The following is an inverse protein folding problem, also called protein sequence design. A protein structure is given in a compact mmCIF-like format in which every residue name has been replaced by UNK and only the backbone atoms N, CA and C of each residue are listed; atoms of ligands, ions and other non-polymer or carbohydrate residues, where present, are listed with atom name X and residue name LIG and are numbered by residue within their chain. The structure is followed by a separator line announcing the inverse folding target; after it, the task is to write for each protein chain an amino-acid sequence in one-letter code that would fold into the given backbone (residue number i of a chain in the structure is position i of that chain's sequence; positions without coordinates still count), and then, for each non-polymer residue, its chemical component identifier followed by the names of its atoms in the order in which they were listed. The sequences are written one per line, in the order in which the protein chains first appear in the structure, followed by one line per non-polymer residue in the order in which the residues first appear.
data_IF_331340603242
#
_entry.id   IF_331340603242
#
_cell.length_a   1.000
_cell.length_b   1.000
_cell.length_c   1.000
_cell.angle_alpha   90.00
_cell.angle_beta   90.00
_cell.angle_gamma   90.00
#
_symmetry.space_group_name_H-M   'P 1'
#
loop_
_entity.id
_entity.type
_entity.pdbx_description
1 polymer ?
#
# COMPACT_ATOMS: atom_id res chain seq x y z
N UNK A 1 51.89 -12.08 -84.94
CA UNK A 1 51.59 -10.92 -84.88
C UNK A 1 50.05 -10.45 -83.99
N UNK A 2 50.65 -9.43 -83.29
CA UNK A 2 49.64 -8.28 -82.58
C UNK A 2 48.63 -9.11 -81.59
N UNK A 3 48.94 -8.60 -80.54
CA UNK A 3 48.52 -8.54 -79.03
C UNK A 3 47.61 -7.23 -78.34
N UNK A 4 46.35 -6.99 -78.21
CA UNK A 4 45.90 -5.77 -77.84
C UNK A 4 45.55 -6.22 -76.32
N UNK A 5 46.45 -5.32 -75.48
CA UNK A 5 46.19 -5.39 -73.99
C UNK A 5 44.66 -4.70 -73.84
N UNK A 6 43.84 -5.30 -72.93
CA UNK A 6 42.88 -4.31 -72.47
C UNK A 6 43.23 -4.67 -71.10
N UNK A 7 43.30 -3.92 -70.44
CA UNK A 7 43.67 -3.41 -68.91
C UNK A 7 43.67 -2.28 -68.65
N UNK A 8 42.70 -1.96 -67.30
CA UNK A 8 42.69 -1.00 -66.88
C UNK A 8 41.49 0.35 -66.54
N UNK A 9 39.96 -0.62 -66.64
CA UNK A 9 39.30 0.01 -66.11
C UNK A 9 38.06 -0.50 -64.90
N UNK A 10 38.18 -1.53 -64.94
CA UNK A 10 37.29 -2.60 -63.76
C UNK A 10 37.98 -2.25 -62.04
N UNK A 11 39.55 -1.79 -62.21
CA UNK A 11 39.77 -1.73 -60.80
C UNK A 11 39.27 -0.42 -59.95
N UNK A 12 39.03 0.40 -60.00
CA UNK A 12 38.83 1.89 -59.92
C UNK A 12 37.08 1.73 -59.00
N UNK A 13 35.93 0.59 -59.79
CA UNK A 13 34.67 1.56 -59.72
C UNK A 13 34.96 0.30 -58.19
N UNK A 14 35.48 -0.88 -58.11
CA UNK A 14 34.94 -1.51 -56.94
C UNK A 14 35.45 -0.94 -55.69
N UNK A 15 36.52 -0.31 -55.67
CA UNK A 15 37.17 0.83 -54.40
C UNK A 15 36.03 1.38 -54.09
N UNK A 16 35.17 2.18 -55.17
CA UNK A 16 34.36 3.49 -54.79
C UNK A 16 33.13 2.97 -54.08
N UNK A 17 32.41 1.53 -54.19
CA UNK A 17 31.41 0.70 -53.96
C UNK A 17 31.45 0.55 -52.42
N UNK A 18 32.96 0.05 -52.12
CA UNK A 18 33.56 -0.24 -50.86
C UNK A 18 33.60 0.41 -49.61
N UNK A 19 33.87 2.06 -49.77
CA UNK A 19 34.07 3.07 -49.22
C UNK A 19 32.47 3.53 -48.95
N UNK A 20 31.67 3.67 -49.78
CA UNK A 20 30.67 3.94 -49.74
C UNK A 20 29.66 3.11 -49.05
N UNK A 21 29.95 1.64 -49.20
CA UNK A 21 29.54 0.75 -48.01
C UNK A 21 29.60 0.93 -46.63
N UNK A 22 31.16 1.32 -45.78
CA UNK A 22 31.60 1.60 -44.81
C UNK A 22 30.85 2.84 -44.40
N UNK A 23 30.74 3.20 -45.52
CA UNK A 23 30.16 4.64 -44.66
C UNK A 23 28.24 4.91 -44.31
N UNK A 24 27.86 4.08 -44.98
CA UNK A 24 26.61 3.51 -44.26
C UNK A 24 26.38 2.82 -43.03
N UNK A 25 27.39 1.95 -42.47
CA UNK A 25 27.31 1.53 -41.58
C UNK A 25 27.63 2.36 -39.87
N UNK A 26 27.89 3.30 -39.99
CA UNK A 26 27.81 4.22 -39.32
C UNK A 26 26.94 4.79 -38.43
N UNK A 27 25.70 5.04 -38.93
CA UNK A 27 24.39 4.72 -38.30
C UNK A 27 23.26 4.24 -37.96
N UNK A 28 23.82 3.26 -37.47
CA UNK A 28 22.80 2.12 -36.75
C UNK A 28 23.33 2.92 -35.20
N UNK A 29 22.71 3.69 -34.87
CA UNK A 29 22.74 4.08 -33.53
C UNK A 29 21.90 3.21 -32.68
N UNK A 30 23.04 2.23 -32.05
CA UNK A 30 22.81 0.94 -31.27
C UNK A 30 21.82 1.76 -30.15
N UNK A 31 20.22 2.23 -30.34
CA UNK A 31 19.46 2.28 -29.09
C UNK A 31 18.77 0.68 -28.39
N UNK A 32 20.19 0.72 -27.54
CA UNK A 32 20.24 0.04 -26.60
C UNK A 32 19.16 0.33 -25.63
N UNK A 33 17.80 0.54 -25.41
CA UNK A 33 17.03 0.56 -24.96
C UNK A 33 17.67 0.06 -23.67
N UNK A 34 18.17 0.72 -22.80
CA UNK A 34 18.55 -0.31 -21.33
C UNK A 34 17.04 -0.97 -20.84
N UNK A 35 17.59 -2.06 -20.13
CA UNK A 35 16.20 -3.02 -19.84
C UNK A 35 16.26 -2.35 -18.82
N UNK A 36 14.43 -2.12 -18.54
CA UNK A 36 13.69 -1.76 -17.79
C UNK A 36 14.87 -1.88 -15.80
N UNK A 37 14.74 -0.88 -15.34
CA UNK A 37 14.92 -0.81 -14.11
C UNK A 37 13.62 -1.59 -13.60
N UNK A 38 13.61 -2.55 -12.59
CA UNK A 38 12.72 -3.69 -11.87
C UNK A 38 12.79 -3.56 -9.99
N UNK A 39 11.93 -3.09 -9.78
CA UNK A 39 11.57 -3.33 -8.07
C UNK A 39 10.23 -3.55 -7.59
N UNK A 40 10.40 -4.55 -6.45
CA UNK A 40 9.14 -5.06 -6.00
C UNK A 40 9.15 -4.45 -4.97
N UNK A 41 7.30 -3.97 -4.40
CA UNK A 41 6.82 -3.47 -3.42
C UNK A 41 5.85 -4.10 -2.93
N UNK A 42 5.93 -4.89 -1.37
CA UNK A 42 4.89 -5.74 -1.09
C UNK A 42 4.65 -5.55 0.62
N UNK A 43 3.47 -6.00 1.10
CA UNK A 43 3.31 -5.92 2.64
C UNK A 43 1.72 -5.43 2.81
N UNK A 44 1.59 -3.83 3.07
CA UNK A 44 0.35 -3.75 4.18
C UNK A 44 -1.06 -3.60 2.93
N UNK A 45 -1.61 -3.82 3.10
CA UNK A 45 -3.20 -3.94 2.58
C UNK A 45 -3.62 -2.48 2.63
N UNK A 46 -3.49 -1.68 3.29
CA UNK A 46 -3.67 -0.26 3.80
C UNK A 46 -2.90 0.79 3.15
N UNK A 47 -1.32 0.18 2.41
CA UNK A 47 -0.58 1.00 1.78
C UNK A 47 -1.03 0.69 0.31
N UNK A 48 -1.25 -0.10 0.12
CA UNK A 48 -1.53 -0.41 -1.36
C UNK A 48 -2.35 0.49 -2.12
N UNK A 49 -3.33 0.85 -2.22
CA UNK A 49 -3.48 1.97 -2.73
C UNK A 49 -3.08 3.24 -3.06
N UNK A 50 -1.99 3.51 -1.88
CA UNK A 50 -1.02 4.58 -2.55
C UNK A 50 -0.08 4.02 -3.40
N UNK A 51 0.54 2.78 -2.85
CA UNK A 51 1.32 2.04 -3.81
C UNK A 51 1.17 2.18 -5.41
N UNK A 52 -0.24 1.76 -5.33
CA UNK A 52 -0.43 1.28 -6.85
C UNK A 52 -0.71 2.44 -7.85
N UNK A 53 -1.90 3.65 -6.80
CA UNK A 53 -1.62 5.12 -7.63
C UNK A 53 0.12 5.85 -8.00
N UNK A 54 0.83 5.64 -7.11
CA UNK A 54 1.72 6.05 -6.93
C UNK A 54 2.80 5.66 -7.63
N UNK A 55 2.53 4.23 -8.50
CA UNK A 55 3.20 3.39 -9.63
C UNK A 55 2.74 3.44 -11.06
N UNK A 56 1.53 3.78 -11.04
CA UNK A 56 0.68 4.47 -12.50
C UNK A 56 1.37 5.28 -12.61
N UNK A 57 1.10 6.47 -11.87
CA UNK A 57 1.95 7.92 -12.06
C UNK A 57 3.68 7.61 -12.64
N UNK A 58 3.94 7.21 -11.51
CA UNK A 58 5.60 6.99 -11.62
C UNK A 58 6.03 6.54 -13.12
N UNK A 59 5.43 5.57 -13.52
CA UNK A 59 5.67 4.64 -14.54
C UNK A 59 5.38 5.55 -15.65
N UNK A 60 4.49 6.39 -16.05
CA UNK A 60 3.74 7.27 -16.54
C UNK A 60 4.95 8.44 -17.14
N UNK A 61 5.74 8.86 -16.20
CA UNK A 61 6.69 9.84 -16.45
C UNK A 61 8.74 9.15 -16.26
N UNK A 62 8.37 7.93 -15.94
CA UNK A 62 9.52 7.23 -16.07
C UNK A 62 9.32 5.61 -16.46
N UNK A 63 9.37 5.62 -18.04
CA UNK A 63 8.97 4.44 -18.96
C UNK A 63 9.87 3.24 -18.44
N UNK A 64 11.26 3.45 -18.62
CA UNK A 64 12.62 2.85 -17.54
C UNK A 64 11.79 1.72 -16.64
N UNK A 65 11.15 2.96 -16.08
CA UNK A 65 10.79 1.83 -14.25
C UNK A 65 9.64 0.81 -14.18
N UNK A 66 9.88 -0.20 -13.80
CA UNK A 66 8.79 -1.70 -14.01
C UNK A 66 9.03 -1.71 -12.18
N UNK A 67 7.59 -1.14 -11.72
CA UNK A 67 7.43 -1.08 -10.42
C UNK A 67 6.12 -2.61 -10.11
N UNK A 68 6.24 -3.64 -9.45
CA UNK A 68 5.26 -4.72 -8.84
C UNK A 68 5.16 -4.61 -7.40
N UNK A 69 3.63 -3.85 -7.64
CA UNK A 69 3.25 -3.91 -6.17
C UNK A 69 2.44 -5.16 -5.30
N UNK A 70 2.51 -5.40 -4.68
CA UNK A 70 1.35 -6.45 -4.21
C UNK A 70 1.21 -6.42 -2.41
N UNK A 71 -0.15 -6.84 -2.14
CA UNK A 71 -0.42 -6.66 -0.69
C UNK A 71 0.10 -8.49 0.25
N UNK A 72 -0.59 -8.28 1.10
CA UNK A 72 0.22 -9.53 2.36
C UNK A 72 0.13 -9.06 3.34
N UNK A 73 -0.49 -8.05 4.06
CA UNK A 73 -0.10 -7.66 5.24
C UNK A 73 1.40 -7.06 5.96
N UNK A 74 1.63 -6.36 7.22
CA UNK A 74 2.49 -5.09 7.61
C UNK A 74 3.35 -6.37 7.87
N UNK A 75 3.30 -7.58 8.81
CA UNK A 75 3.99 -8.61 8.55
C UNK A 75 4.92 -9.19 7.83
N UNK A 76 4.33 -9.31 6.23
CA UNK A 76 4.98 -9.99 5.31
C UNK A 76 5.58 -8.69 4.59
N UNK A 77 5.32 -7.36 4.71
CA UNK A 77 6.08 -6.60 3.97
C UNK A 77 6.82 -6.12 5.11
N UNK A 78 7.35 -6.24 6.28
CA UNK A 78 8.65 -6.11 6.97
C UNK A 78 9.93 -7.34 7.02
N UNK A 79 8.89 -8.37 7.05
CA UNK A 79 9.75 -9.53 6.34
C UNK A 79 10.41 -9.69 5.17
N UNK A 80 9.87 -9.50 4.28
CA UNK A 80 10.15 -9.58 2.32
C UNK A 80 11.79 -8.30 2.48
N UNK A 81 11.07 -6.94 3.39
CA UNK A 81 12.07 -6.08 2.76
C UNK A 81 13.62 -6.25 3.78
N UNK A 82 13.36 -6.81 4.99
CA UNK A 82 14.44 -7.60 6.08
C UNK A 82 15.03 -8.46 5.44
N UNK A 83 14.73 -9.15 4.78
CA UNK A 83 15.50 -10.31 4.30
C UNK A 83 16.02 -10.30 2.69
N UNK A 84 15.25 -9.16 2.22
CA UNK A 84 15.76 -8.58 1.11
C UNK A 84 15.28 -9.70 -0.64
N UNK A 85 14.13 -9.98 0.24
CA UNK A 85 12.95 -10.68 -0.87
C UNK A 85 11.97 -9.89 -1.96
N UNK A 86 11.86 -8.44 -1.16
CA UNK A 86 11.40 -7.23 -1.25
C UNK A 86 12.44 -6.28 -1.41
N UNK A 87 12.45 -4.97 -2.81
CA UNK A 87 13.21 -4.05 -2.42
C UNK A 87 12.44 -3.43 -1.45
N UNK A 88 10.88 -2.70 -1.54
CA UNK A 88 10.31 -2.14 -0.56
C UNK A 88 9.54 -2.85 0.15
N UNK A 89 9.40 -3.13 1.49
CA UNK A 89 8.34 -3.46 2.19
C UNK A 89 7.13 -2.18 2.56
N UNK A 90 5.81 -2.71 2.61
CA UNK A 90 4.85 -2.01 3.28
C UNK A 90 4.47 -2.68 4.39
N UNK A 91 4.27 -1.69 5.55
CA UNK A 91 3.58 -1.04 6.99
C UNK A 91 2.52 -0.21 7.41
N UNK A 92 2.07 -0.62 7.99
CA UNK A 92 0.86 0.31 8.62
C UNK A 92 0.79 -0.20 10.01
N UNK A 93 1.56 0.23 10.64
CA UNK A 93 1.94 0.31 12.08
C UNK A 93 3.61 0.21 12.14
N UNK A 94 4.21 0.43 13.19
CA UNK A 94 5.58 0.48 14.10
C UNK A 94 6.13 -1.11 13.84
N UNK A 95 7.33 -1.35 13.84
CA UNK A 95 8.03 -2.40 13.53
C UNK A 95 7.98 -3.07 15.43
N UNK A 96 7.86 -4.11 15.13
CA UNK A 96 7.76 -4.71 16.58
C UNK A 96 9.57 -4.89 17.16
N UNK A 97 9.52 -5.26 18.68
CA UNK A 97 11.05 -5.37 19.03
C UNK A 97 11.84 -6.21 18.48
N UNK A 98 11.58 -7.41 18.38
CA UNK A 98 11.58 -8.81 17.59
C UNK A 98 12.04 -8.62 16.62
N UNK A 99 11.10 -7.71 15.41
CA UNK A 99 11.61 -7.37 14.08
C UNK A 99 12.42 -6.49 14.03
N UNK A 100 12.72 -5.62 14.79
CA UNK A 100 13.52 -4.22 15.02
C UNK A 100 15.27 -5.24 15.35
N UNK A 101 14.98 -6.34 16.30
CA UNK A 101 16.15 -7.45 16.65
C UNK A 101 16.61 -7.89 15.11
N UNK A 102 15.80 -8.35 14.74
CA UNK A 102 15.89 -9.35 13.32
C UNK A 102 16.24 -8.52 11.99
N UNK A 103 16.03 -7.33 11.97
CA UNK A 103 16.27 -6.74 10.90
C UNK A 103 16.66 -5.41 11.44
N UNK A 104 17.71 -5.12 11.84
CA UNK A 104 18.43 -4.08 12.45
C UNK A 104 18.56 -2.97 11.40
N UNK A 105 19.03 -3.08 9.90
CA UNK A 105 19.50 -2.27 9.14
C UNK A 105 18.04 -1.87 8.30
N UNK A 106 16.53 -2.13 8.87
CA UNK A 106 15.48 -1.38 8.38
C UNK A 106 15.20 -0.17 8.40
N UNK A 107 15.17 0.61 7.30
CA UNK A 107 14.67 2.32 7.34
C UNK A 107 13.13 2.30 7.24
N UNK A 108 12.76 2.73 8.00
CA UNK A 108 11.22 3.15 8.07
C UNK A 108 11.14 4.71 7.52
N UNK A 109 10.54 4.95 6.29
CA UNK A 109 9.80 6.19 5.05
C UNK A 109 8.76 6.73 5.77
N UNK A 110 7.84 7.46 7.12
CA UNK A 110 6.78 7.40 6.59
C UNK A 110 6.19 8.35 5.70
N UNK A 111 5.33 7.94 4.99
CA UNK A 111 4.80 8.46 3.60
C UNK A 111 3.27 8.91 3.69
N UNK A 112 2.44 8.13 4.71
CA UNK A 112 0.93 9.13 4.63
C UNK A 112 0.68 8.95 6.20
N UNK A 113 -0.52 9.85 6.78
CA UNK A 113 -0.96 9.02 8.14
C UNK A 113 -2.51 8.30 7.62
N UNK A 114 -2.68 7.43 8.35
CA UNK A 114 -3.95 6.88 8.56
C UNK A 114 -5.14 6.75 9.83
N UNK A 115 -6.18 6.33 9.71
CA UNK A 115 -7.00 6.29 11.03
C UNK A 115 -7.76 4.74 10.38
N UNK A 116 -7.80 4.11 11.43
CA UNK A 116 -8.75 2.74 11.48
C UNK A 116 -10.21 2.96 11.95
N UNK A 117 -11.17 2.81 10.30
CA UNK A 117 -12.66 3.34 11.12
C UNK A 117 -13.38 1.93 11.44
N UNK A 118 -14.31 2.32 12.21
CA UNK A 118 -15.32 1.34 12.46
C UNK A 118 -16.06 1.40 11.42
N UNK A 119 -16.23 0.06 10.68
CA UNK A 119 -17.24 -0.39 9.45
C UNK A 119 -18.76 -1.18 10.30
N UNK A 120 -19.78 -0.56 9.45
CA UNK A 120 -20.63 -1.85 9.47
C UNK A 120 -21.35 -1.70 8.11
N UNK A 121 -22.33 -2.53 7.97
CA UNK A 121 -23.21 -2.57 6.86
C UNK A 121 -24.05 -1.19 7.04
N UNK A 122 -24.28 -0.87 5.70
CA UNK A 122 -25.21 0.82 5.90
C UNK A 122 -26.33 0.21 5.96
N UNK A 123 -26.91 -0.88 6.27
CA UNK A 123 -28.69 -0.55 6.96
C UNK A 123 -28.51 -0.70 8.05
N UNK A 124 -27.29 -1.14 9.21
CA UNK A 124 -27.21 -0.89 10.30
C UNK A 124 -27.68 0.65 11.00
N UNK A 125 -28.60 0.54 12.22
CA UNK A 125 -29.11 1.78 12.65
C UNK A 125 -28.14 2.43 13.68
N UNK A 126 -26.99 1.66 14.11
CA UNK A 126 -25.98 2.20 14.71
C UNK A 126 -25.33 3.51 14.19
N UNK A 127 -25.25 4.58 15.05
CA UNK A 127 -23.92 5.65 14.79
C UNK A 127 -23.05 5.73 15.38
N UNK A 128 -22.70 5.06 16.53
CA UNK A 128 -21.85 5.42 17.07
C UNK A 128 -21.45 4.58 18.41
N UNK A 129 -20.47 3.88 18.31
CA UNK A 129 -19.86 2.86 19.49
C UNK A 129 -18.50 3.77 20.48
N UNK A 130 -18.57 3.17 22.08
CA UNK A 130 -17.78 3.44 22.51
C UNK A 130 -16.49 2.24 22.67
N UNK A 131 -15.15 2.77 22.83
CA UNK A 131 -14.24 1.87 22.63
C UNK A 131 -14.39 0.67 23.87
N UNK A 132 -15.28 0.69 24.70
CA UNK A 132 -15.31 -0.60 25.28
C UNK A 132 -16.88 -1.30 24.97
N UNK A 133 -17.52 -0.65 24.12
CA UNK A 133 -18.20 -1.06 23.00
C UNK A 133 -17.85 -2.04 22.35
N UNK A 134 -16.43 -1.32 21.33
CA UNK A 134 -16.59 -2.19 20.06
C UNK A 134 -15.21 -3.43 20.93
N UNK A 135 -14.67 -3.05 22.18
CA UNK A 135 -13.86 -4.12 22.56
C UNK A 135 -14.53 -5.77 22.95
N UNK A 136 -16.00 -4.80 24.16
CA UNK A 136 -16.74 -6.07 23.99
C UNK A 136 -17.30 -6.60 22.79
N UNK A 137 -17.56 -6.40 21.99
CA UNK A 137 -17.89 -6.79 20.34
C UNK A 137 -16.92 -7.83 20.25
N UNK A 138 -15.55 -7.65 19.72
CA UNK A 138 -14.61 -8.27 19.50
C UNK A 138 -14.18 -9.26 20.63
N UNK A 139 -14.31 -9.25 21.91
CA UNK A 139 -14.03 -10.44 22.38
C UNK A 139 -15.32 -11.09 22.89
N UNK A 140 -16.79 -11.03 22.48
CA UNK A 140 -17.74 -11.74 22.61
C UNK A 140 -18.61 -11.62 23.52
N UNK A 141 -18.32 -10.43 24.51
CA UNK A 141 -19.53 -9.70 25.67
C UNK A 141 -20.87 -9.41 24.99
N UNK A 142 -20.71 -8.84 23.76
CA UNK A 142 -21.92 -8.49 23.05
C UNK A 142 -21.68 -8.97 21.81
N UNK A 143 -23.14 -10.07 21.47
CA UNK A 143 -23.21 -10.71 20.35
C UNK A 143 -24.43 -10.13 19.79
N UNK A 144 -25.40 -9.33 19.92
CA UNK A 144 -25.94 -8.77 19.18
C UNK A 144 -26.00 -7.80 19.52
N UNK A 145 -26.38 -6.52 18.31
CA UNK A 145 -26.87 -4.91 17.93
C UNK A 145 -27.39 -4.44 19.09
N UNK A 146 -28.86 -5.32 19.99
CA UNK A 146 -29.66 -4.69 20.77
C UNK A 146 -29.01 -4.17 21.95
N UNK A 147 -27.59 -4.53 22.48
CA UNK A 147 -27.29 -4.83 23.64
C UNK A 147 -26.18 -3.33 23.43
N UNK A 148 -25.92 -2.76 22.50
CA UNK A 148 -25.39 -1.83 22.52
C UNK A 148 -25.98 -0.69 21.26
N UNK A 149 -27.36 -0.46 21.78
CA UNK A 149 -28.25 0.44 21.46
C UNK A 149 -28.74 -0.08 20.43
N UNK A 150 -28.57 -1.04 19.29
CA UNK A 150 -28.98 -1.03 17.43
C UNK A 150 -30.01 -1.75 17.92
N UNK A 151 -30.74 -2.66 16.60
CA UNK A 151 -31.19 -3.51 16.30
C UNK A 151 -31.31 -4.87 16.68
N UNK A 152 -32.48 -5.49 17.02
CA UNK A 152 -32.44 -6.58 17.04
C UNK A 152 -31.60 -8.19 16.57
N UNK A 153 -30.35 -8.03 16.10
CA UNK A 153 -29.81 -8.20 15.33
C UNK A 153 -28.40 -9.00 15.94
N UNK A 154 -28.08 -10.32 15.72
CA UNK A 154 -26.76 -10.80 15.61
C UNK A 154 -25.75 -10.29 15.14
N UNK A 155 -24.94 -9.54 15.50
CA UNK A 155 -23.58 -9.06 15.66
C UNK A 155 -22.36 -10.36 14.70
N UNK A 156 -22.13 -10.26 13.37
CA UNK A 156 -20.94 -10.61 12.58
C UNK A 156 -19.53 -10.39 12.72
N UNK A 157 -19.02 -10.88 13.83
CA UNK A 157 -17.70 -9.84 14.15
C UNK A 157 -16.70 -10.58 12.89
N UNK A 158 -15.94 -9.47 12.14
CA UNK A 158 -15.11 -9.34 11.02
C UNK A 158 -13.75 -8.98 11.49
N UNK A 159 -12.76 -9.80 11.10
CA UNK A 159 -11.47 -9.19 11.28
C UNK A 159 -10.30 -9.35 10.26
N UNK A 160 -9.00 -8.77 10.83
CA UNK A 160 -8.10 -9.31 9.93
C UNK A 160 -7.05 -10.57 10.41
N UNK A 161 -6.47 -11.35 9.66
CA UNK A 161 -5.81 -12.62 9.79
C UNK A 161 -4.53 -11.78 10.85
N UNK A 162 -3.69 -12.78 10.86
CA UNK A 162 -2.56 -12.56 11.80
C UNK A 162 -1.04 -11.41 11.51
N UNK A 163 -1.17 -11.36 9.48
CA UNK A 163 -0.08 -10.78 9.14
C UNK A 163 -0.46 -9.20 9.06
N UNK A 164 -1.91 -8.90 9.43
CA UNK A 164 -2.12 -7.65 9.43
C UNK A 164 -1.75 -6.99 10.13
N UNK A 165 -0.93 -5.25 10.11
CA UNK A 165 -0.43 -4.53 10.81
C UNK A 165 -2.00 -3.96 11.69
N UNK A 166 -2.93 -3.56 10.97
CA UNK A 166 -4.12 -3.42 11.36
C UNK A 166 -4.84 -3.98 12.37
N UNK A 167 -4.92 -5.26 12.17
CA UNK A 167 -5.42 -5.91 13.61
C UNK A 167 -4.37 -5.95 14.43
N UNK A 168 -2.80 -6.06 14.18
CA UNK A 168 -1.90 -5.47 15.20
C UNK A 168 -2.01 -4.43 16.29
N UNK A 169 -2.62 -3.08 15.72
CA UNK A 169 -2.68 -2.03 15.91
C UNK A 169 -4.07 -1.75 16.84
N UNK A 170 -5.52 -2.81 16.17
CA UNK A 170 -6.14 -2.98 16.58
C UNK A 170 -6.40 -3.41 18.06
N UNK A 171 -5.59 -4.60 18.19
CA UNK A 171 -5.43 -5.67 19.35
C UNK A 171 -4.23 -4.37 20.30
N UNK A 172 -3.34 -3.89 20.29
CA UNK A 172 -2.98 -3.27 21.21
C UNK A 172 -3.80 -1.50 21.44
N UNK A 173 -4.14 -1.38 20.58
CA UNK A 173 -4.77 -0.01 20.42
C UNK A 173 -6.56 0.00 21.07
N UNK A 174 -7.04 -0.77 20.73
CA UNK A 174 -8.69 -1.00 21.23
C UNK A 174 -8.68 -2.11 22.02
N UNK A 175 -8.52 -3.41 21.72
CA UNK A 175 -8.52 -4.40 22.39
C UNK A 175 -7.71 -4.29 23.74
N UNK A 176 -6.63 -3.37 23.82
CA UNK A 176 -6.15 -3.56 25.23
C UNK A 176 -5.30 -5.14 25.39
N UNK A 177 -5.18 -5.64 24.08
CA UNK A 177 -4.31 -7.13 24.18
C UNK A 177 -5.20 -7.90 24.62
N UNK A 178 -6.65 -7.98 24.81
CA UNK A 178 -7.62 -8.78 24.95
C UNK A 178 -7.56 -10.10 23.77
N UNK A 179 -7.92 -11.21 23.89
CA UNK A 179 -8.09 -11.90 22.95
C UNK A 179 -9.53 -11.76 22.07
N UNK A 180 -9.49 -11.93 20.66
CA UNK A 180 -10.44 -12.09 19.55
C UNK A 180 -11.84 -12.91 20.15
N UNK A 181 -12.50 -12.88 20.10
CA UNK A 181 -13.81 -14.10 19.91
C UNK A 181 -13.76 -15.39 18.73
N UNK A 182 -13.23 -16.30 19.16
CA UNK A 182 -12.72 -17.33 18.34
C UNK A 182 -14.13 -17.76 17.04
N UNK A 183 -15.38 -16.47 17.31
CA UNK A 183 -16.56 -17.17 16.30
C UNK A 183 -15.48 -15.11 15.41
N UNK A 184 -14.86 -14.53 15.41
CA UNK A 184 -14.46 -13.78 14.28
C UNK A 184 -14.17 -14.11 12.90
N UNK A 185 -14.67 -14.09 11.77
CA UNK A 185 -14.35 -14.29 10.24
C UNK A 185 -12.93 -13.56 10.20
N UNK A 186 -12.35 -13.97 9.70
CA UNK A 186 -10.80 -13.36 9.44
C UNK A 186 -10.75 -13.38 8.24
N UNK A 187 -10.20 -11.68 7.46
CA UNK A 187 -9.60 -11.56 6.09
C UNK A 187 -8.47 -11.12 5.79
N UNK A 188 -7.84 -11.46 4.62
CA UNK A 188 -6.17 -11.37 4.74
C UNK A 188 -5.80 -9.81 4.09
N UNK A 189 -7.14 -9.23 3.74
CA UNK A 189 -7.02 -7.83 2.99
C UNK A 189 -8.36 -6.31 3.83
N UNK A 190 -7.58 -5.23 3.74
CA UNK A 190 -8.71 -4.10 3.90
C UNK A 190 -10.03 -4.24 2.81
N UNK A 191 -10.07 -4.46 1.79
CA UNK A 191 -11.13 -5.26 0.86
C UNK A 191 -11.87 -6.52 1.09
N UNK A 192 -11.14 -7.45 1.70
CA UNK A 192 -12.17 -8.54 1.54
C UNK A 192 -12.77 -7.92 3.04
N UNK A 193 -12.57 -7.36 4.05
CA UNK A 193 -13.92 -6.94 5.19
C UNK A 193 -14.61 -5.83 4.56
N UNK A 194 -14.29 -4.85 3.98
CA UNK A 194 -15.20 -4.06 3.15
C UNK A 194 -16.12 -4.77 2.63
N UNK A 195 -15.83 -5.99 1.59
CA UNK A 195 -16.87 -6.28 0.66
C UNK A 195 -17.59 -7.46 1.69
N UNK A 196 -17.20 -7.85 2.89
CA UNK A 196 -17.57 -8.80 4.18
C UNK A 196 -18.62 -7.88 4.36
N UNK A 197 -18.60 -6.60 5.16
CA UNK A 197 -19.25 -5.76 5.56
C UNK A 197 -20.25 -5.05 4.91
N UNK A 198 -20.31 -4.90 3.40
CA UNK A 198 -21.23 -4.44 2.97
C UNK A 198 -22.13 -5.11 2.34
N UNK A 199 -22.01 -6.51 2.26
CA UNK A 199 -22.80 -7.32 1.74
C UNK A 199 -23.76 -8.42 3.21
N UNK A 200 -23.28 -8.21 4.09
CA UNK A 200 -23.57 -9.03 5.82
C UNK A 200 -24.30 -7.67 6.47
N UNK A 201 -26.03 -7.93 6.53
CA UNK A 201 -26.83 -6.89 7.20
C UNK A 201 -26.12 -6.53 8.96
N UNK A 202 -25.79 -7.86 9.61
CA UNK A 202 -25.45 -8.09 10.95
C UNK A 202 -23.56 -7.71 11.44
N UNK A 203 -22.71 -7.57 10.09
CA UNK A 203 -21.62 -7.55 10.09
C UNK A 203 -20.68 -6.22 11.16
N UNK A 204 -19.85 -6.56 11.68
CA UNK A 204 -19.10 -5.50 12.22
C UNK A 204 -17.35 -5.62 11.38
N UNK A 205 -16.74 -4.51 11.21
CA UNK A 205 -15.86 -4.72 10.83
C UNK A 205 -14.75 -3.32 11.66
N UNK A 206 -13.21 -3.72 10.77
CA UNK A 206 -12.46 -2.18 11.09
C UNK A 206 -11.33 -2.40 9.58
N UNK A 207 -11.37 -0.95 8.94
CA UNK A 207 -10.45 -0.87 7.64
C UNK A 207 -9.69 0.45 8.13
N UNK A 208 -8.38 0.49 7.31
CA UNK A 208 -7.90 2.05 7.07
C UNK A 208 -9.08 2.86 6.22
N UNK A 209 -8.49 4.20 6.04
CA UNK A 209 -9.18 5.22 5.08
C UNK A 209 -9.61 5.07 4.15
N UNK A 210 -9.15 4.68 3.16
CA UNK A 210 -8.90 4.15 1.56
C UNK A 210 -10.01 3.20 1.24
N UNK A 211 -10.87 2.63 2.63
CA UNK A 211 -11.72 1.51 1.98
C UNK A 211 -13.37 2.06 2.73
N UNK A 212 -13.75 2.60 2.23
CA UNK A 212 -15.14 3.14 2.84
C UNK A 212 -16.05 2.75 1.94
N UNK A 213 -15.87 2.59 0.53
CA UNK A 213 -16.81 2.21 -0.20
C UNK A 213 -17.97 1.16 0.07
N UNK A 214 -19.17 1.33 -0.10
CA UNK A 214 -20.47 0.43 0.13
C UNK A 214 -20.66 0.06 1.60
N UNK A 215 -19.75 0.32 2.95
CA UNK A 215 -20.12 0.53 4.28
C UNK A 215 -19.80 1.71 4.89
N UNK A 216 -20.64 1.47 5.95
CA UNK A 216 -20.68 2.91 7.21
C UNK A 216 -19.84 3.15 7.94
N UNK A 217 -19.42 4.11 7.70
CA UNK A 217 -18.09 4.09 9.11
C UNK A 217 -19.35 4.60 10.25
N UNK A 218 -18.62 4.41 11.59
CA UNK A 218 -19.32 4.77 12.89
C UNK A 218 -18.34 5.88 13.17
N UNK A 219 -18.82 7.13 13.80
CA UNK A 219 -18.28 7.58 15.33
C UNK A 219 -18.07 6.91 16.15
N UNK A 220 -17.06 7.36 16.99
CA UNK A 220 -16.48 7.11 18.45
C UNK A 220 -16.88 7.99 19.38
N UNK A 221 -17.54 7.58 20.54
CA UNK A 221 -18.03 7.95 21.53
C UNK A 221 -16.91 8.09 22.27
N UNK A 222 -16.43 9.21 22.45
CA UNK A 222 -15.02 9.81 23.50
C UNK A 222 -15.60 10.36 24.22
N UNK A 223 -15.81 10.50 25.36
CA UNK A 223 -15.89 10.79 26.88
C UNK A 223 -17.27 11.25 26.92
N UNK A 224 -18.29 10.76 25.73
CA UNK A 224 -19.98 11.09 25.66
C UNK A 224 -20.12 12.03 24.92
N UNK A 225 -18.90 12.31 23.65
CA UNK A 225 -18.78 12.96 22.44
C UNK A 225 -18.57 12.30 21.59
N UNK A 226 -19.90 12.47 20.65
CA UNK A 226 -19.59 11.25 19.31
C UNK A 226 -18.18 12.34 18.33
N UNK A 227 -17.54 11.57 18.37
CA UNK A 227 -16.33 11.83 17.17
C UNK A 227 -16.69 11.20 15.70
N UNK A 228 -16.79 11.81 14.44
CA UNK A 228 -16.74 11.33 13.26
C UNK A 228 -15.38 11.29 12.86
N UNK A 229 -15.30 9.98 12.10
CA UNK A 229 -13.81 9.65 11.85
C UNK A 229 -13.43 10.61 10.45
N UNK A 230 -13.85 11.92 10.73
CA UNK A 230 -13.35 13.20 9.37
C UNK A 230 -12.14 13.10 9.68
N UNK A 231 -11.35 13.38 8.47
CA UNK A 231 -9.47 14.06 8.10
C UNK A 231 -9.42 15.25 9.04
N UNK A 232 -10.42 15.92 9.32
CA UNK A 232 -10.11 17.16 10.48
C UNK A 232 -9.69 16.55 11.66
N UNK A 233 -10.54 15.54 12.23
CA UNK A 233 -11.00 15.23 13.62
C UNK A 233 -9.44 13.93 13.83
N UNK A 234 -9.18 13.30 12.63
CA UNK A 234 -7.68 12.21 12.40
C UNK A 234 -6.64 13.72 12.74
N UNK A 235 -6.64 14.43 11.75
CA UNK A 235 -5.40 15.14 12.05
C UNK A 235 -5.25 15.83 13.20
N UNK A 236 -5.94 16.38 13.99
CA UNK A 236 -5.94 17.74 15.27
C UNK A 236 -6.38 16.20 16.50
N UNK A 237 -6.27 14.81 16.54
CA UNK A 237 -6.17 13.95 17.32
C UNK A 237 -7.69 13.97 17.94
N UNK A 238 -8.51 14.24 17.65
CA UNK A 238 -9.93 14.62 18.19
C UNK A 238 -10.34 12.85 18.16
N UNK A 239 -10.04 12.52 16.39
CA UNK A 239 -10.49 10.88 16.10
C UNK A 239 -9.54 10.17 16.34
N UNK A 240 -9.20 9.46 17.68
CA UNK A 240 -8.22 8.86 18.16
C UNK A 240 -7.16 7.66 17.62
N UNK A 241 -7.88 7.00 16.95
CA UNK A 241 -7.38 5.69 16.56
C UNK A 241 -6.67 5.80 14.65
N UNK A 242 -5.91 6.59 14.79
CA UNK A 242 -4.72 6.72 14.06
C UNK A 242 -3.26 6.06 14.27
N UNK A 243 -2.62 6.44 13.17
CA UNK A 243 -1.68 5.72 12.97
C UNK A 243 -0.59 6.18 11.49
N UNK A 244 0.92 5.86 11.17
CA UNK A 244 1.59 6.36 10.60
C UNK A 244 1.10 5.05 9.32
N UNK A 245 1.70 5.29 8.13
CA UNK A 245 1.99 4.21 7.58
C UNK A 245 3.51 4.65 6.85
N UNK A 246 4.11 3.46 6.29
CA UNK A 246 5.74 3.28 6.29
C UNK A 246 5.93 2.52 5.05
N UNK A 247 7.10 3.05 3.79
CA UNK A 247 7.52 2.28 3.44
C UNK A 247 8.93 1.57 4.12
N UNK A 248 9.24 0.59 3.84
CA UNK A 248 10.40 0.02 4.04
C UNK A 248 11.31 -0.67 3.24
N UNK A 249 12.61 -0.43 3.77
CA UNK A 249 13.98 -0.50 3.24
C UNK A 249 14.93 -0.78 4.15
N UNK A 250 16.19 -1.89 3.30
CA UNK A 250 16.80 -2.91 4.06
C UNK A 250 18.04 -1.59 3.50
N UNK A 251 18.24 -0.85 4.73
CA UNK A 251 19.51 0.08 4.66
C UNK A 251 18.81 1.49 3.64
N UNK A 252 19.53 2.46 3.47
CA UNK A 252 19.07 3.42 2.89
C UNK A 252 19.13 3.05 1.27
N UNK A 253 17.66 3.57 0.49
CA UNK A 253 17.24 3.26 -1.09
C UNK A 253 17.99 3.92 -1.67
N UNK A 254 18.37 2.81 -3.05
CA UNK A 254 19.40 3.54 -3.92
C UNK A 254 18.28 3.42 -5.38
N UNK A 255 19.24 3.78 -6.89
CA UNK A 255 17.72 3.38 -7.66
C UNK A 255 17.08 3.96 -7.79
N UNK A 256 16.38 3.06 -8.58
CA UNK A 256 14.70 2.81 -8.49
C UNK A 256 13.70 3.15 -7.50
N UNK A 257 14.33 2.55 -5.95
CA UNK A 257 13.62 2.17 -5.37
C UNK A 257 13.67 3.96 -4.13
N UNK A 258 14.52 4.53 -4.08
CA UNK A 258 15.04 5.98 -3.70
C UNK A 258 13.96 6.70 -4.54
N UNK A 259 13.95 6.48 -5.70
CA UNK A 259 13.19 7.76 -6.39
C UNK A 259 11.93 7.54 -6.89
N UNK A 260 11.41 6.46 -6.66
CA UNK A 260 10.22 5.98 -6.29
C UNK A 260 9.41 6.65 -4.50
N UNK A 261 10.31 6.11 -3.59
CA UNK A 261 10.10 7.03 -2.42
C UNK A 261 9.87 7.99 -2.30
N UNK A 262 10.77 8.69 -2.75
CA UNK A 262 10.99 10.56 -3.15
C UNK A 262 9.75 10.87 -4.01
N UNK A 263 9.73 9.98 -5.51
CA UNK A 263 8.04 10.75 -5.44
C UNK A 263 7.53 10.53 -4.71
N UNK A 264 7.05 9.37 -3.91
CA UNK A 264 5.83 9.30 -3.10
C UNK A 264 5.66 10.55 -2.01
N UNK A 265 7.00 11.04 -1.37
CA UNK A 265 7.23 11.90 -0.78
C UNK A 265 7.21 13.43 -1.55
N UNK A 266 6.76 13.61 -2.64
CA UNK A 266 6.86 14.84 -3.62
C UNK A 266 5.47 15.40 -3.22
N UNK A 267 5.47 16.87 -3.52
CA UNK A 267 4.29 17.50 -4.13
C UNK A 267 3.21 16.97 -4.56
N UNK A 268 3.46 15.73 -5.48
CA UNK A 268 2.74 15.26 -6.38
C UNK A 268 2.37 13.71 -5.96
N UNK A 269 3.28 13.05 -5.17
CA UNK A 269 3.20 11.89 -4.78
C UNK A 269 2.02 12.06 -3.18
N UNK A 270 2.27 13.12 -2.70
CA UNK A 270 1.32 13.80 -1.22
C UNK A 270 -0.17 14.23 -1.70
N UNK A 271 -0.30 14.57 -3.34
CA UNK A 271 -1.64 14.65 -3.50
C UNK A 271 -2.49 14.01 -3.94
N UNK A 272 -1.22 12.74 -4.49
CA UNK A 272 -1.52 10.85 -4.40
C UNK A 272 -2.27 10.51 -3.21
N UNK A 273 -1.61 10.72 -2.51
CA UNK A 273 -1.74 10.12 -0.77
C UNK A 273 -3.51 10.41 -0.17
N UNK A 274 -3.40 12.09 -0.73
CA UNK A 274 -4.69 12.73 -0.54
C UNK A 274 -5.81 12.09 -1.08
N UNK A 275 -5.93 11.93 -2.58
CA UNK A 275 -6.47 11.34 -3.58
C UNK A 275 -7.00 10.17 -3.16
N UNK A 276 -6.05 9.29 -2.07
CA UNK A 276 -6.72 7.80 -2.02
C UNK A 276 -7.32 8.18 -0.34
N UNK A 277 -7.82 9.23 0.02
CA UNK A 277 -8.56 9.16 1.60
C UNK A 277 -7.71 9.58 2.30
N UNK A 278 -6.00 9.49 2.40
CA UNK A 278 -5.07 9.28 3.46
C UNK A 278 -4.55 10.57 3.88
N UNK A 279 -3.95 10.84 4.79
CA UNK A 279 -3.49 12.05 5.63
C UNK A 279 -2.23 12.24 4.83
N UNK A 280 -1.85 13.15 4.19
CA UNK A 280 -0.40 13.59 3.56
C UNK A 280 0.59 13.96 4.93
N UNK A 281 1.61 13.31 4.94
CA UNK A 281 2.47 13.60 5.85
C UNK A 281 3.73 15.13 5.85
N UNK A 282 2.88 16.13 4.46
CA UNK A 282 3.57 17.05 3.73
C UNK A 282 2.53 17.75 3.22
N UNK A 283 2.04 18.75 4.39
CA UNK A 283 0.98 19.99 3.40
C UNK A 283 1.15 20.68 2.73
#
# INVERSE_FOLDING_TARGET
MTGKSLSGTTTVAVAGILVVLLMMAGCLGNDQTAAPERITVTGSTTVLPIAEQAREAFEAQDASAEIMVSGGGSSVGVKAAGEGTADIGMSSRDLKSAETTSYPDLVKHHIADDAILLVVNPGNSIESLTLDEVRGIYNGTYTNWNQVGGSDRQIVVVGRDSASGTREFFSEFVMDEEDFVGTQEEFNSNGGIQQKVSQTPGAFGYVGLGYTEGVKALALDVGGTSVEPTLQNITDGTYPISRPLYMLTNGEPEGLAQRYIEFILSAEGQEIVASEDYIPVRG
#
